data_IF_952664687720
#
_entry.id   IF_952664687720
#
_cell.length_a   1.000
_cell.length_b   1.000
_cell.length_c   1.000
_cell.angle_alpha   90.00
_cell.angle_beta   90.00
_cell.angle_gamma   90.00
#
_symmetry.space_group_name_H-M   'P 1'
#
loop_
_entity.id
_entity.type
_entity.pdbx_description
1 polymer ?
#
# COMPACT_ATOMS: atom_id res chain seq x y z
N UNK A 1 39.83 -61.72 36.24
CA UNK A 1 40.30 -61.08 36.02
C UNK A 1 39.56 -60.57 34.66
N UNK A 2 38.95 -58.85 34.57
CA UNK A 2 38.14 -59.00 33.47
C UNK A 2 38.33 -58.37 32.87
N UNK A 3 38.33 -58.72 31.41
CA UNK A 3 38.77 -58.26 30.28
C UNK A 3 37.35 -57.29 29.77
N UNK A 4 38.07 -56.39 29.91
CA UNK A 4 37.16 -54.87 29.40
C UNK A 4 37.90 -54.26 28.74
N UNK A 5 37.93 -54.32 27.42
CA UNK A 5 38.98 -53.51 26.55
C UNK A 5 37.83 -53.25 24.86
N UNK A 6 37.17 -54.36 24.51
CA UNK A 6 36.35 -54.24 23.41
C UNK A 6 35.82 -52.84 22.97
N UNK A 7 34.81 -52.89 23.95
CA UNK A 7 33.51 -51.84 23.90
C UNK A 7 33.67 -50.55 23.79
N UNK A 8 34.68 -49.86 24.45
CA UNK A 8 35.20 -48.34 24.36
C UNK A 8 35.73 -48.08 22.71
N UNK A 9 36.41 -49.13 22.01
CA UNK A 9 36.61 -48.97 20.67
C UNK A 9 35.29 -48.50 19.77
N UNK A 10 34.60 -50.02 19.99
CA UNK A 10 33.45 -50.10 19.31
C UNK A 10 32.71 -48.46 19.12
N UNK A 11 32.19 -47.52 20.82
CA UNK A 11 31.95 -47.14 21.11
C UNK A 11 32.79 -44.79 19.84
N UNK A 12 33.83 -45.20 20.46
CA UNK A 12 34.42 -44.33 20.09
C UNK A 12 34.56 -44.17 18.54
N UNK A 13 34.69 -45.42 17.74
CA UNK A 13 34.60 -45.55 16.05
C UNK A 13 33.47 -45.42 15.49
N UNK A 14 32.16 -45.52 16.28
CA UNK A 14 30.85 -45.36 15.71
C UNK A 14 30.81 -43.54 16.03
N UNK A 15 30.80 -43.15 17.21
CA UNK A 15 31.18 -41.60 17.35
C UNK A 15 31.67 -40.84 16.12
N UNK A 16 32.71 -41.51 15.76
CA UNK A 16 33.62 -40.77 14.56
C UNK A 16 32.76 -41.01 13.24
N UNK A 17 32.22 -41.95 13.55
CA UNK A 17 31.58 -42.38 11.69
C UNK A 17 30.44 -41.32 11.67
N UNK A 18 29.62 -41.43 12.95
CA UNK A 18 28.39 -40.60 13.10
C UNK A 18 28.95 -38.81 12.76
N UNK A 19 29.97 -38.54 13.28
CA UNK A 19 30.65 -37.00 13.33
C UNK A 19 31.32 -36.92 11.76
N UNK A 20 31.49 -38.12 11.45
CA UNK A 20 31.86 -37.75 9.59
C UNK A 20 31.00 -38.17 8.74
N UNK A 21 29.48 -38.84 8.92
CA UNK A 21 28.17 -38.19 8.25
C UNK A 21 27.90 -37.02 8.61
N UNK A 22 27.79 -36.97 9.46
CA UNK A 22 27.12 -35.31 10.11
C UNK A 22 27.67 -34.36 9.56
N UNK A 23 29.27 -34.13 8.96
CA UNK A 23 30.36 -33.43 8.29
C UNK A 23 30.09 -33.89 7.23
N UNK A 24 29.48 -34.69 6.07
CA UNK A 24 29.49 -35.15 4.83
C UNK A 24 28.21 -34.42 4.48
N UNK A 25 27.38 -34.79 5.83
CA UNK A 25 25.38 -34.16 5.32
C UNK A 25 25.60 -32.83 5.44
N UNK A 26 26.46 -31.63 6.32
CA UNK A 26 26.71 -30.77 6.34
C UNK A 26 27.33 -29.91 5.13
N UNK A 27 28.29 -30.90 4.59
CA UNK A 27 28.90 -30.46 3.25
C UNK A 27 28.64 -30.77 2.45
N UNK A 28 27.57 -31.62 2.24
CA UNK A 28 26.32 -31.67 1.04
C UNK A 28 25.36 -31.11 1.33
N UNK A 29 24.55 -30.28 2.27
CA UNK A 29 23.95 -28.85 2.19
C UNK A 29 24.50 -28.03 2.19
N UNK A 30 25.79 -27.78 2.19
CA UNK A 30 27.14 -26.56 1.90
C UNK A 30 26.75 -26.20 0.31
N UNK A 31 26.82 -27.76 -0.02
CA UNK A 31 27.20 -27.70 -1.52
C UNK A 31 25.64 -27.45 -2.50
N UNK A 32 24.23 -27.60 -1.40
CA UNK A 32 23.35 -27.49 -2.16
C UNK A 32 22.57 -26.07 -1.86
N UNK A 33 23.11 -25.29 -1.11
CA UNK A 33 22.91 -24.22 -0.18
C UNK A 33 23.11 -22.67 -1.34
N UNK A 34 23.66 -22.53 -2.24
CA UNK A 34 24.69 -21.60 -2.98
C UNK A 34 24.12 -21.75 -4.37
N UNK A 35 22.70 -21.44 -4.58
CA UNK A 35 22.23 -20.33 -6.29
C UNK A 35 21.16 -19.98 -6.33
N UNK A 36 20.98 -19.18 -5.46
CA UNK A 36 20.01 -18.20 -5.43
C UNK A 36 20.78 -16.71 -4.65
N UNK A 37 21.80 -16.54 -5.20
CA UNK A 37 22.46 -15.30 -4.87
C UNK A 37 22.04 -14.56 -6.46
N UNK A 38 20.80 -13.85 -5.84
CA UNK A 38 20.47 -13.34 -7.66
C UNK A 38 22.00 -12.22 -7.56
N UNK A 39 22.84 -12.23 -8.61
CA UNK A 39 24.15 -11.49 -9.01
C UNK A 39 23.14 -10.40 -9.60
N UNK A 40 23.58 -8.90 -8.94
CA UNK A 40 23.03 -8.02 -9.79
C UNK A 40 24.22 -7.87 -11.12
N UNK A 41 23.21 -7.80 -12.51
CA UNK A 41 23.97 -7.96 -13.22
C UNK A 41 24.65 -6.69 -13.37
N UNK A 42 25.54 -6.45 -14.11
CA UNK A 42 26.39 -5.63 -14.59
C UNK A 42 25.70 -4.34 -15.48
N UNK A 43 25.98 -3.10 -15.22
CA UNK A 43 25.29 -2.18 -15.74
C UNK A 43 25.95 -2.13 -17.38
N UNK A 44 24.57 -2.22 -18.35
CA UNK A 44 25.25 -2.23 -19.86
C UNK A 44 25.79 -0.71 -19.97
N UNK A 45 26.49 -0.76 -20.89
CA UNK A 45 26.88 0.65 -21.44
C UNK A 45 26.62 1.01 -22.67
N UNK A 46 25.38 0.98 -23.11
CA UNK A 46 25.09 1.13 -24.19
C UNK A 46 23.62 1.79 -24.59
N UNK A 47 24.35 3.38 -25.24
CA UNK A 47 23.71 4.63 -25.06
C UNK A 47 22.20 4.70 -25.90
N UNK A 48 21.71 3.26 -26.37
CA UNK A 48 20.61 3.60 -27.08
C UNK A 48 19.65 2.43 -26.60
N UNK A 49 19.51 2.09 -25.26
CA UNK A 49 18.44 0.85 -24.82
C UNK A 49 18.00 2.45 -23.38
N UNK A 50 16.63 1.98 -23.70
CA UNK A 50 15.88 2.70 -22.69
C UNK A 50 16.33 1.84 -21.49
N UNK A 51 17.11 3.17 -20.41
CA UNK A 51 17.34 3.17 -18.89
C UNK A 51 16.62 2.21 -18.27
N UNK A 52 17.01 0.81 -18.21
CA UNK A 52 16.73 0.31 -16.74
C UNK A 52 17.32 0.30 -15.56
N UNK A 53 17.16 1.22 -14.99
CA UNK A 53 17.42 1.60 -13.26
C UNK A 53 17.02 -0.05 -13.13
N UNK A 54 17.92 -1.24 -12.66
CA UNK A 54 17.90 -2.38 -12.66
C UNK A 54 16.77 -2.72 -11.12
N UNK A 55 15.54 -2.59 -11.89
CA UNK A 55 14.07 -2.78 -11.53
C UNK A 55 13.33 -3.88 -11.96
N UNK A 56 12.83 -4.80 -11.35
CA UNK A 56 11.67 -5.75 -11.59
C UNK A 56 10.89 -5.07 -12.55
N UNK A 57 10.81 -5.05 -13.67
CA UNK A 57 9.97 -5.05 -14.87
C UNK A 57 8.67 -5.61 -14.81
N UNK A 58 7.52 -4.79 -13.72
CA UNK A 58 6.51 -5.44 -13.64
C UNK A 58 5.47 -4.95 -15.02
N UNK A 59 4.50 -5.93 -15.53
CA UNK A 59 4.08 -5.82 -16.22
C UNK A 59 2.50 -4.63 -15.52
N UNK A 60 2.26 -3.34 -16.83
CA UNK A 60 1.14 -2.70 -16.37
C UNK A 60 0.12 -3.64 -15.50
N UNK A 61 -0.36 -3.23 -15.01
CA UNK A 61 -1.98 -3.57 -14.55
C UNK A 61 -3.06 -2.86 -15.30
N UNK A 62 -3.75 -3.96 -15.90
CA UNK A 62 -4.89 -3.02 -17.10
C UNK A 62 -5.74 -2.19 -16.79
N UNK A 63 -5.84 -2.14 -14.83
CA UNK A 63 -6.62 -1.40 -14.62
C UNK A 63 -6.47 -0.24 -14.34
N UNK A 64 -5.28 0.56 -14.75
CA UNK A 64 -4.99 2.21 -14.38
C UNK A 64 -5.94 3.07 -15.11
N UNK A 65 -7.20 3.22 -14.51
CA UNK A 65 -8.30 3.97 -14.99
C UNK A 65 -8.43 5.37 -13.24
N UNK A 66 -8.33 6.02 -13.62
CA UNK A 66 -8.46 7.39 -13.55
C UNK A 66 -9.75 7.30 -12.67
N UNK A 67 -9.96 7.90 -11.45
CA UNK A 67 -11.12 8.06 -10.63
C UNK A 67 -12.57 8.74 -11.17
N UNK A 68 -13.53 8.69 -11.38
CA UNK A 68 -14.45 9.34 -12.44
C UNK A 68 -15.68 9.02 -11.55
N UNK A 69 -16.25 10.17 -11.69
CA UNK A 69 -17.74 10.82 -10.83
C UNK A 69 -18.84 10.90 -11.83
N UNK A 70 -19.92 10.24 -11.91
CA UNK A 70 -21.03 9.77 -12.25
C UNK A 70 -22.55 10.37 -11.09
N UNK A 71 -22.78 11.48 -11.49
CA UNK A 71 -23.87 12.28 -10.93
C UNK A 71 -24.95 11.46 -10.78
N UNK A 72 -25.43 11.27 -9.44
CA UNK A 72 -26.70 10.59 -9.99
C UNK A 72 -28.01 11.01 -9.43
N UNK A 73 -27.80 12.48 -8.27
CA UNK A 73 -28.77 13.43 -8.39
C UNK A 73 -28.15 14.76 -8.10
N UNK A 74 -28.78 16.01 -7.57
CA UNK A 74 -28.11 17.02 -7.29
C UNK A 74 -27.00 17.17 -6.39
N UNK A 75 -26.04 17.35 -6.01
CA UNK A 75 -25.14 17.02 -4.87
C UNK A 75 -24.99 15.48 -4.52
N UNK A 76 -25.08 15.00 -5.14
CA UNK A 76 -25.02 13.07 -5.16
C UNK A 76 -24.26 12.52 -6.66
N UNK A 77 -23.17 11.86 -6.07
CA UNK A 77 -22.19 11.46 -6.88
C UNK A 77 -22.03 10.05 -6.61
N UNK A 78 -21.57 8.84 -7.84
CA UNK A 78 -21.12 7.90 -7.73
C UNK A 78 -19.51 7.83 -8.09
N UNK A 79 -18.57 7.30 -7.61
CA UNK A 79 -17.71 7.03 -8.15
C UNK A 79 -16.81 5.78 -8.64
N UNK A 80 -16.24 5.25 -8.04
CA UNK A 80 -15.63 3.58 -7.42
C UNK A 80 -16.61 2.41 -7.40
N UNK A 81 -17.20 1.93 -8.23
CA UNK A 81 -17.69 0.47 -7.91
C UNK A 81 -17.26 -0.92 -8.09
N UNK A 82 -17.89 -1.89 -7.31
CA UNK A 82 -17.21 -3.23 -7.16
C UNK A 82 -17.86 -4.04 -6.68
N UNK A 83 -17.59 -5.36 -7.46
CA UNK A 83 -18.70 -6.39 -7.05
C UNK A 83 -17.94 -7.23 -5.92
N UNK A 84 -18.33 -7.25 -4.73
CA UNK A 84 -17.67 -7.52 -3.59
C UNK A 84 -17.88 -9.43 -2.92
N UNK A 85 -17.36 -10.19 -3.50
CA UNK A 85 -17.90 -11.55 -3.11
C UNK A 85 -17.09 -11.93 -1.86
N UNK A 86 -16.63 -11.06 -1.00
CA UNK A 86 -16.03 -11.16 0.43
C UNK A 86 -16.91 -11.82 1.47
N UNK A 87 -17.54 -12.64 1.99
CA UNK A 87 -17.83 -13.26 2.62
C UNK A 87 -17.86 -12.93 4.46
N UNK A 88 -17.97 -10.98 4.31
CA UNK A 88 -17.84 -10.97 5.66
C UNK A 88 -19.06 -10.41 6.37
N UNK A 89 -18.18 -9.75 7.72
CA UNK A 89 -19.81 -9.08 8.38
C UNK A 89 -20.83 -7.65 7.59
N UNK A 90 -19.96 -7.45 6.44
CA UNK A 90 -20.76 -6.56 5.57
C UNK A 90 -21.67 -6.69 4.45
N UNK A 91 -21.47 -8.31 4.71
CA UNK A 91 -23.16 -8.88 3.84
C UNK A 91 -22.46 -9.02 2.34
N UNK A 92 -22.27 -10.43 1.69
CA UNK A 92 -21.99 -10.69 0.38
C UNK A 92 -23.17 -11.15 -0.32
N UNK A 93 -22.76 -11.79 -1.65
CA UNK A 93 -22.42 -10.73 -2.41
C UNK A 93 -22.77 -9.84 -3.01
N UNK A 94 -22.28 -8.52 -3.06
CA UNK A 94 -22.86 -7.28 -3.26
C UNK A 94 -22.04 -6.21 -4.37
N UNK A 95 -23.00 -5.36 -4.75
CA UNK A 95 -22.29 -4.35 -5.54
C UNK A 95 -21.98 -3.65 -4.48
N UNK A 96 -20.94 -2.90 -4.43
CA UNK A 96 -20.80 -1.51 -3.48
C UNK A 96 -20.55 -0.24 -4.37
N UNK A 97 -20.74 0.65 -3.80
CA UNK A 97 -20.41 2.47 -4.78
C UNK A 97 -20.20 3.04 -3.94
N UNK A 98 -18.68 3.47 -4.33
CA UNK A 98 -17.95 4.47 -3.60
C UNK A 98 -19.02 5.90 -3.96
N UNK A 99 -19.90 6.66 -2.76
CA UNK A 99 -20.87 7.73 -2.78
C UNK A 99 -19.86 8.58 -2.28
N UNK A 100 -20.51 9.83 -3.07
CA UNK A 100 -20.32 11.67 -2.04
C UNK A 100 -21.64 12.31 -2.30
N UNK A 101 -21.64 12.64 -0.97
CA UNK A 101 -23.42 13.04 -1.00
C UNK A 101 -23.08 14.06 0.44
N UNK A 102 -24.10 15.12 0.38
CA UNK A 102 -23.95 15.76 1.59
C UNK A 102 -24.83 15.32 2.89
N UNK A 103 -25.83 14.51 2.54
CA UNK A 103 -26.52 13.43 3.93
C UNK A 103 -26.55 12.09 3.49
N UNK A 104 -26.74 11.53 4.28
CA UNK A 104 -27.41 9.90 3.49
C UNK A 104 -28.82 10.03 3.06
N UNK A 105 -29.38 9.15 2.26
CA UNK A 105 -30.42 9.01 1.25
C UNK A 105 -30.38 7.45 0.81
N UNK A 106 -31.48 7.21 0.68
CA UNK A 106 -32.18 5.89 0.32
C UNK A 106 -32.18 5.14 -1.14
N UNK A 107 -31.41 4.66 -1.22
CA UNK A 107 -31.36 4.17 -2.84
C UNK A 107 -32.13 2.83 -3.27
N UNK A 108 -32.49 2.55 -4.59
CA UNK A 108 -32.95 1.45 -4.76
C UNK A 108 -31.69 1.04 -5.81
N UNK A 109 -31.36 -0.43 -6.25
CA UNK A 109 -30.81 -0.96 -6.80
C UNK A 109 -31.08 -1.59 -7.80
N UNK A 110 -30.87 -2.08 -9.28
CA UNK A 110 -31.19 -2.78 -10.12
C UNK A 110 -30.21 -3.83 -11.00
N UNK A 111 -30.42 -4.87 -11.24
CA UNK A 111 -29.57 -5.73 -11.73
C UNK A 111 -30.17 -6.45 -13.31
N UNK A 112 -29.87 -6.01 -14.55
CA UNK A 112 -30.89 -6.54 -15.27
C UNK A 112 -32.52 -5.95 -15.05
N UNK A 113 -32.88 -6.94 -15.30
CA UNK A 113 -34.85 -6.33 -14.58
C UNK A 113 -34.79 -7.03 -12.82
N UNK A 114 -33.89 -7.45 -12.36
CA UNK A 114 -33.94 -7.71 -10.83
C UNK A 114 -33.81 -6.65 -10.00
N UNK A 115 -34.45 -6.03 -9.22
CA UNK A 115 -34.66 -5.34 -7.94
C UNK A 115 -33.56 -5.80 -6.78
N UNK A 116 -32.39 -5.09 -6.60
CA UNK A 116 -31.63 -5.66 -5.23
C UNK A 116 -32.98 -5.86 -3.74
N UNK A 117 -32.80 -7.03 -3.31
CA UNK A 117 -33.48 -6.90 -1.83
C UNK A 117 -32.85 -6.41 -0.73
N UNK A 118 -31.77 -6.50 -0.80
CA UNK A 118 -31.48 -5.40 0.43
C UNK A 118 -30.58 -4.02 -0.25
N UNK A 119 -30.71 -2.99 0.31
CA UNK A 119 -29.99 -1.86 -0.26
C UNK A 119 -29.71 -1.25 1.21
N UNK A 120 -28.46 -0.49 1.12
CA UNK A 120 -27.98 0.22 2.45
C UNK A 120 -26.73 0.95 2.35
N UNK A 121 -26.82 1.93 2.90
CA UNK A 121 -25.85 2.93 3.35
C UNK A 121 -24.58 2.98 4.22
N UNK A 122 -23.20 3.26 4.14
CA UNK A 122 -22.81 2.96 5.41
C UNK A 122 -21.56 3.99 4.65
N UNK A 123 -21.83 4.93 6.18
CA UNK A 123 -20.86 6.44 6.39
C UNK A 123 -19.36 5.82 6.84
N UNK A 124 -18.29 6.17 6.28
CA UNK A 124 -17.09 6.09 6.06
C UNK A 124 -16.62 7.19 7.69
N UNK A 125 -16.08 6.75 8.28
CA UNK A 125 -15.59 6.99 9.54
C UNK A 125 -14.94 8.91 10.10
N UNK A 126 -14.21 8.54 9.13
CA UNK A 126 -13.52 9.68 8.94
C UNK A 126 -13.56 11.14 7.99
N UNK A 127 -15.08 11.23 8.10
CA UNK A 127 -15.66 12.26 7.09
C UNK A 127 -15.70 13.54 8.16
N UNK A 128 -14.90 13.64 9.37
CA UNK A 128 -14.72 15.02 9.70
C UNK A 128 -15.96 16.17 9.72
N UNK A 129 -17.42 15.92 9.95
CA UNK A 129 -18.26 16.56 9.88
C UNK A 129 -18.32 17.44 8.53
N UNK A 130 -17.46 17.16 7.27
CA UNK A 130 -17.72 17.64 6.29
C UNK A 130 -19.15 18.17 5.72
N UNK A 131 -19.22 19.19 4.56
CA UNK A 131 -20.53 19.24 3.71
C UNK A 131 -20.70 18.30 3.04
N UNK A 132 -19.44 17.48 1.73
CA UNK A 132 -19.56 16.44 1.45
C UNK A 132 -19.03 15.62 2.36
N UNK A 133 -19.76 13.94 1.80
CA UNK A 133 -18.78 12.95 2.94
C UNK A 133 -19.74 11.83 1.93
N UNK A 134 -18.52 10.63 2.88
CA UNK A 134 -18.36 9.32 1.72
C UNK A 134 -18.54 8.92 2.43
N UNK A 135 -19.25 7.54 1.34
CA UNK A 135 -20.62 6.30 1.98
C UNK A 135 -20.19 5.36 1.00
N UNK A 136 -20.20 4.31 1.33
CA UNK A 136 -20.83 2.93 0.78
C UNK A 136 -21.75 2.97 0.25
N UNK A 137 -22.58 2.53 -0.60
CA UNK A 137 -23.73 1.97 -1.35
C UNK A 137 -23.43 0.50 -1.27
N UNK A 138 -24.50 0.03 -0.96
CA UNK A 138 -24.13 -1.99 -0.53
C UNK A 138 -25.56 -2.16 -1.35
N UNK A 139 -25.22 -2.68 -2.35
CA UNK A 139 -26.85 -3.17 -3.23
C UNK A 139 -26.17 -5.00 -3.26
N UNK A 140 -26.94 -5.83 -2.53
CA UNK A 140 -27.29 -6.93 -2.55
C UNK A 140 -27.78 -7.35 -3.91
N UNK A 141 -26.46 -8.51 -4.39
CA UNK A 141 -27.35 -9.11 -5.55
C UNK A 141 -28.04 -10.20 -5.70
N UNK A 142 -29.12 -10.35 -5.99
CA UNK A 142 -30.12 -11.18 -6.12
C UNK A 142 -29.48 -12.75 -6.75
N UNK A 143 -29.71 -13.49 -5.73
CA UNK A 143 -29.86 -14.92 -6.37
C UNK A 143 -29.72 -15.42 -7.66
N UNK A 144 -30.53 -15.08 -8.16
CA UNK A 144 -31.30 -15.40 -9.55
C UNK A 144 -29.91 -15.07 -10.95
N UNK A 145 -29.18 -13.80 -10.24
CA UNK A 145 -28.55 -13.17 -11.19
C UNK A 145 -27.23 -13.77 -11.20
N UNK A 146 -26.23 -13.71 -12.46
CA UNK A 146 -25.22 -14.63 -12.85
C UNK A 146 -24.06 -13.38 -12.35
N UNK A 147 -23.23 -13.74 -11.74
CA UNK A 147 -22.50 -12.93 -10.91
C UNK A 147 -21.16 -12.46 -11.87
N UNK A 148 -20.54 -13.83 -12.37
CA UNK A 148 -19.35 -13.70 -13.18
C UNK A 148 -19.73 -13.04 -14.46
N UNK A 149 -20.71 -12.71 -15.22
CA UNK A 149 -21.60 -11.82 -16.26
C UNK A 149 -21.95 -10.93 -16.37
N UNK A 150 -21.69 -10.10 -14.74
CA UNK A 150 -22.38 -8.74 -14.66
C UNK A 150 -21.21 -7.77 -14.82
N UNK A 151 -21.75 -6.72 -15.68
CA UNK A 151 -20.50 -5.50 -15.78
C UNK A 151 -21.32 -4.13 -15.33
N UNK A 152 -22.21 -3.99 -15.69
CA UNK A 152 -23.28 -3.32 -15.10
C UNK A 152 -24.07 -3.49 -13.92
N UNK A 153 -24.82 -2.28 -13.20
CA UNK A 153 -25.59 -2.13 -12.93
C UNK A 153 -26.50 -1.21 -12.71
N UNK A 154 -27.85 -0.96 -11.94
CA UNK A 154 -28.31 0.81 -11.99
C UNK A 154 -28.80 0.76 -10.83
N UNK A 155 -28.69 2.42 -10.43
CA UNK A 155 -29.03 3.25 -9.46
C UNK A 155 -30.05 3.92 -9.03
N UNK A 156 -30.81 4.48 -8.51
CA UNK A 156 -31.37 5.44 -8.23
C UNK A 156 -31.87 5.88 -6.69
N UNK A 157 -32.29 7.16 -6.25
CA UNK A 157 -32.87 7.63 -5.64
C UNK A 157 -34.38 6.86 -5.41
N UNK A 158 -34.60 6.83 -3.99
CA UNK A 158 -35.87 6.14 -3.73
C UNK A 158 -36.86 7.01 -3.88
N UNK A 159 -36.61 8.09 -4.10
CA UNK A 159 -37.65 8.79 -4.39
C UNK A 159 -38.05 9.40 -5.95
N UNK A 160 -36.80 9.03 -6.89
CA UNK A 160 -36.89 9.48 -8.42
C UNK A 160 -37.42 7.91 -8.48
N UNK A 161 -37.86 8.80 -10.29
CA UNK A 161 -37.99 7.60 -11.19
C UNK A 161 -37.32 6.91 -11.99
N UNK A 162 -35.97 7.70 -12.37
CA UNK A 162 -34.89 7.47 -13.39
C UNK A 162 -34.03 6.70 -12.77
N UNK A 163 -33.49 5.34 -13.13
CA UNK A 163 -32.32 4.80 -12.83
C UNK A 163 -31.17 5.68 -13.44
N UNK A 164 -30.18 5.58 -13.11
CA UNK A 164 -28.49 5.46 -13.65
C UNK A 164 -27.54 4.52 -13.76
N UNK A 165 -27.43 4.27 -15.02
CA UNK A 165 -26.56 3.06 -15.31
C UNK A 165 -25.08 3.08 -14.75
N UNK A 166 -24.13 2.78 -13.72
CA UNK A 166 -23.14 2.26 -14.04
C UNK A 166 -22.63 0.97 -14.09
N UNK A 167 -20.88 1.69 -14.32
CA UNK A 167 -19.96 0.13 -14.52
C UNK A 167 -19.59 -0.66 -13.30
N UNK A 168 -19.13 -1.66 -13.26
CA UNK A 168 -18.27 -2.25 -12.22
C UNK A 168 -16.94 -1.64 -12.35
N UNK A 169 -16.12 -1.43 -11.22
CA UNK A 169 -14.80 -0.73 -12.03
C UNK A 169 -14.07 -1.72 -10.91
N UNK A 170 -14.28 -2.42 -9.97
CA UNK A 170 -13.36 -3.72 -9.59
C UNK A 170 -13.94 -5.07 -9.19
N UNK A 171 -13.51 -6.14 -9.27
CA UNK A 171 -13.90 -6.92 -9.10
C UNK A 171 -13.26 -7.87 -7.96
N UNK A 172 -13.64 -7.74 -6.72
CA UNK A 172 -13.26 -8.02 -5.11
C UNK A 172 -13.41 -9.48 -5.11
N UNK A 173 -12.79 -10.55 -5.17
CA UNK A 173 -12.64 -12.22 -4.79
C UNK A 173 -13.36 -12.06 -3.71
N UNK A 174 -13.50 -13.45 -3.17
CA UNK A 174 -13.24 -13.90 -1.55
C UNK A 174 -12.18 -13.89 -1.30
N UNK A 175 -11.87 -13.58 0.03
CA UNK A 175 -10.29 -13.55 0.17
C UNK A 175 -9.89 -14.92 0.37
N UNK A 176 -10.46 -15.96 0.81
CA UNK A 176 -10.08 -17.26 0.68
C UNK A 176 -9.63 -18.02 -0.68
N UNK A 177 -9.36 -17.11 -2.00
CA UNK A 177 -9.45 -17.83 -3.25
C UNK A 177 -8.09 -17.27 -4.09
N UNK A 178 -7.77 -15.92 -2.63
CA UNK A 178 -6.79 -15.30 -3.02
C UNK A 178 -5.67 -16.05 -2.58
N UNK A 179 -4.74 -16.78 -3.28
CA UNK A 179 -3.40 -17.46 -3.10
C UNK A 179 -2.68 -17.29 -3.39
N UNK A 180 -2.16 -15.97 -4.29
CA UNK A 180 -0.88 -15.59 -4.84
C UNK A 180 -1.58 -13.73 -4.97
N UNK A 181 0.03 -13.01 -4.55
CA UNK A 181 0.40 -11.79 -5.11
C UNK A 181 1.41 -11.26 -6.21
N UNK A 182 0.86 -10.48 -6.84
CA UNK A 182 1.85 -10.17 -7.88
C UNK A 182 3.13 -9.10 -7.59
N UNK A 183 2.67 -8.64 -6.45
CA UNK A 183 3.34 -7.65 -5.82
C UNK A 183 3.70 -7.97 -4.01
N UNK A 184 5.01 -7.89 -3.30
CA UNK A 184 4.89 -8.31 -1.72
C UNK A 184 4.36 -6.94 -0.99
N UNK A 185 5.10 -5.50 -2.01
CA UNK A 185 4.95 -4.47 -1.18
C UNK A 185 4.27 -3.33 -2.16
N UNK A 186 3.47 -2.48 -1.44
CA UNK A 186 2.98 -1.34 -2.10
C UNK A 186 2.82 -0.37 -1.41
N UNK A 187 3.20 0.84 -2.17
CA UNK A 187 1.97 2.21 -1.35
C UNK A 187 1.04 2.63 -1.84
N UNK A 188 0.51 3.53 -1.01
CA UNK A 188 -0.58 4.39 -1.38
C UNK A 188 -0.73 5.72 -0.71
N UNK A 189 -0.15 6.18 -1.70
CA UNK A 189 -0.01 7.73 -1.49
C UNK A 189 -1.38 8.58 -1.97
N UNK A 190 -1.80 9.05 -0.69
CA UNK A 190 -3.30 9.84 -1.09
C UNK A 190 -2.76 11.16 -1.81
N UNK A 191 -4.63 11.82 -2.12
CA UNK A 191 -4.58 12.73 -3.25
C UNK A 191 -3.07 13.95 -3.42
N UNK A 192 -2.32 14.25 -3.94
CA UNK A 192 -1.76 15.35 -3.58
C UNK A 192 -2.08 16.82 -4.19
N UNK A 193 -1.33 17.88 -3.39
CA UNK A 193 -2.75 19.16 -3.30
C UNK A 193 -1.34 20.47 -3.10
N UNK A 194 -2.09 21.54 -3.68
CA UNK A 194 -1.29 22.60 -3.55
C UNK A 194 -0.06 22.51 -4.63
N UNK A 195 1.07 23.31 -3.81
CA UNK A 195 2.34 23.18 -4.95
C UNK A 195 4.17 23.37 -3.66
N UNK A 196 3.46 22.30 -2.82
CA UNK A 196 4.52 22.60 -1.83
C UNK A 196 5.75 21.28 -1.89
N UNK A 197 5.59 20.20 -2.90
CA UNK A 197 6.17 19.22 -4.01
C UNK A 197 7.19 19.65 -4.68
N UNK A 198 8.48 18.80 -4.51
CA UNK A 198 9.63 19.25 -5.14
C UNK A 198 9.95 18.42 -6.03
N UNK A 199 11.15 18.01 -7.23
CA UNK A 199 11.13 17.13 -7.94
C UNK A 199 12.05 16.11 -7.23
N UNK A 200 13.11 16.69 -6.52
CA UNK A 200 14.57 16.15 -5.69
C UNK A 200 13.96 15.40 -4.48
N UNK A 201 12.32 16.14 -3.83
CA UNK A 201 11.19 15.22 -3.05
C UNK A 201 11.05 14.12 -3.71
N UNK A 202 10.16 13.80 -4.45
CA UNK A 202 9.81 12.20 -5.17
C UNK A 202 10.79 11.42 -5.43
N UNK A 203 12.15 12.16 -5.85
CA UNK A 203 13.30 10.78 -6.44
C UNK A 203 13.66 10.71 -4.87
N UNK A 204 14.06 11.12 -4.02
CA UNK A 204 14.42 11.01 -2.94
C UNK A 204 13.40 9.86 -1.97
N UNK A 205 12.22 9.82 -1.78
CA UNK A 205 11.23 9.13 -2.10
C UNK A 205 10.80 7.97 -2.56
N UNK A 206 11.07 8.02 -4.18
CA UNK A 206 11.36 7.14 -4.71
C UNK A 206 11.87 5.85 -4.62
N UNK A 207 13.48 6.45 -4.66
CA UNK A 207 14.80 5.88 -4.06
C UNK A 207 14.78 4.81 -2.91
N UNK A 208 14.07 5.84 -1.68
CA UNK A 208 14.11 4.87 -0.55
C UNK A 208 13.66 3.76 -0.03
N UNK A 209 11.66 4.10 -0.79
CA UNK A 209 11.48 3.01 -0.49
C UNK A 209 11.62 1.85 -1.65
N UNK A 210 12.20 1.97 -3.27
CA UNK A 210 12.39 1.03 -4.22
C UNK A 210 13.59 0.50 -3.70
N UNK A 211 14.97 0.64 -2.73
CA UNK A 211 16.18 0.45 -1.78
C UNK A 211 15.16 -0.79 -0.44
N UNK A 212 14.07 -0.33 -0.02
CA UNK A 212 13.01 -0.96 0.72
C UNK A 212 11.95 -2.36 0.36
N UNK A 213 12.62 -2.62 -0.89
CA UNK A 213 12.16 -3.61 -1.81
C UNK A 213 10.26 -3.52 -2.06
N UNK A 214 10.11 -2.05 -1.82
CA UNK A 214 8.54 -1.35 -2.88
C UNK A 214 8.83 -1.97 -4.24
N UNK A 215 7.80 -2.75 -4.74
CA UNK A 215 7.47 -2.51 -6.05
C UNK A 215 6.85 -1.94 -6.72
N UNK A 216 5.67 -1.03 -6.34
CA UNK A 216 4.51 0.18 -6.68
C UNK A 216 4.47 1.11 -5.67
N UNK A 217 4.13 2.05 -6.68
CA UNK A 217 3.20 3.48 -5.66
C UNK A 217 2.36 3.90 -6.47
N UNK A 218 1.05 4.10 -5.58
CA UNK A 218 -0.05 4.57 -6.26
C UNK A 218 -0.45 6.32 -5.78
N UNK A 219 -0.21 7.11 -7.07
CA UNK A 219 -0.17 8.66 -6.29
C UNK A 219 -1.20 8.95 -6.98
N UNK A 220 -2.24 9.56 -6.43
CA UNK A 220 -3.23 9.78 -6.61
C UNK A 220 -3.01 11.88 -6.90
N UNK A 221 -3.95 12.27 -7.61
CA UNK A 221 -3.56 13.63 -7.93
C UNK A 221 -4.39 14.35 -8.56
N UNK A 222 -4.88 15.90 -8.75
CA UNK A 222 -5.08 16.39 -10.06
C UNK A 222 -4.64 16.53 -11.41
N UNK A 223 -5.25 16.19 -12.10
CA UNK A 223 -4.38 16.36 -13.89
C UNK A 223 -3.51 17.34 -13.67
N UNK A 224 -3.71 18.62 -12.72
CA UNK A 224 -2.76 19.96 -12.52
C UNK A 224 -1.41 19.49 -12.10
N UNK A 225 -1.95 18.76 -11.16
CA UNK A 225 -0.52 18.65 -10.07
C UNK A 225 0.56 17.57 -11.05
N UNK A 226 0.17 16.89 -11.58
CA UNK A 226 1.02 15.75 -12.55
C UNK A 226 1.11 16.29 -14.20
N UNK A 227 0.65 17.39 -14.62
CA UNK A 227 1.13 18.23 -15.55
C UNK A 227 2.04 19.70 -15.64
N UNK A 228 2.24 19.51 -14.33
CA UNK A 228 2.76 21.01 -13.53
C UNK A 228 4.59 20.26 -13.75
N UNK A 229 5.11 21.28 -12.95
CA UNK A 229 6.67 21.16 -12.90
C UNK A 229 7.62 19.92 -12.34
N UNK A 230 6.38 18.82 -11.40
CA UNK A 230 6.57 17.55 -11.04
C UNK A 230 6.48 16.28 -12.60
N UNK A 231 6.02 16.76 -13.46
CA UNK A 231 5.55 16.12 -14.60
C UNK A 231 6.90 14.89 -14.89
N UNK A 232 7.94 15.55 -15.40
CA UNK A 232 8.96 15.27 -15.95
C UNK A 232 9.89 14.15 -14.99
N UNK A 233 9.75 13.97 -13.65
CA UNK A 233 10.29 13.17 -12.67
C UNK A 233 8.89 12.30 -12.34
N UNK A 234 8.03 12.64 -12.29
CA UNK A 234 6.75 11.62 -11.96
C UNK A 234 6.42 10.84 -13.12
N UNK A 235 6.71 11.40 -14.37
CA UNK A 235 6.76 10.33 -15.61
C UNK A 235 7.93 9.31 -15.85
N UNK A 236 9.53 9.81 -15.66
CA UNK A 236 10.46 9.28 -15.43
C UNK A 236 10.03 7.90 -14.39
N UNK A 237 9.27 7.90 -13.19
CA UNK A 237 9.47 6.44 -12.52
C UNK A 237 7.73 5.97 -12.95
N UNK A 238 6.99 6.58 -13.53
CA UNK A 238 5.72 5.71 -14.57
C UNK A 238 6.71 4.76 -15.61
N UNK A 239 7.10 5.16 -16.43
CA UNK A 239 7.71 4.74 -17.31
C UNK A 239 8.96 3.79 -17.19
N UNK A 240 9.56 3.75 -15.96
CA UNK A 240 10.13 2.69 -14.95
C UNK A 240 8.90 1.67 -14.71
N UNK A 241 7.65 1.78 -14.51
CA UNK A 241 6.93 0.92 -13.99
C UNK A 241 6.69 1.11 -12.24
N UNK A 242 7.17 1.95 -11.38
CA UNK A 242 7.06 2.15 -9.99
C UNK A 242 6.20 2.84 -9.85
N UNK A 243 5.86 4.14 -10.40
CA UNK A 243 4.94 4.96 -10.20
C UNK A 243 3.28 4.57 -11.09
N UNK A 244 2.56 4.22 -10.52
CA UNK A 244 0.81 4.38 -11.31
C UNK A 244 0.22 5.57 -10.52
N UNK A 245 0.12 6.76 -11.92
CA UNK A 245 -0.38 7.99 -11.70
C UNK A 245 -2.06 7.58 -11.90
N UNK A 246 -2.81 7.96 -10.66
CA UNK A 246 -4.15 8.20 -10.45
C UNK A 246 -4.74 9.46 -10.10
N UNK A 247 -5.47 9.53 -11.58
CA UNK A 247 -5.94 11.64 -11.48
C UNK A 247 -8.20 11.48 -10.43
N UNK A 248 -7.97 12.22 -9.96
CA UNK A 248 -9.11 12.36 -9.20
C UNK A 248 -9.24 13.67 -9.49
N UNK A 249 -10.61 13.62 -9.90
CA UNK A 249 -11.28 14.96 -10.37
C UNK A 249 -12.36 15.37 -9.48
N UNK A 250 -12.63 16.11 -8.38
CA UNK A 250 -13.95 16.51 -7.51
C UNK A 250 -14.63 17.04 -8.53
N UNK A 251 -16.01 16.97 -8.30
CA UNK A 251 -16.91 17.53 -9.30
C UNK A 251 -17.65 18.49 -8.58
N UNK A 252 -16.92 19.12 -7.16
CA UNK A 252 -17.78 19.92 -6.91
C UNK A 252 -15.94 20.31 -5.75
N UNK A 253 -16.25 21.66 -4.87
CA UNK A 253 -15.30 22.54 -4.28
C UNK A 253 -14.31 21.63 -3.59
N UNK A 254 -12.73 21.59 -3.36
CA UNK A 254 -12.11 20.64 -2.81
C UNK A 254 -12.34 21.24 -1.13
N UNK A 255 -12.45 22.17 -0.83
CA UNK A 255 -13.15 22.47 0.79
C UNK A 255 -14.31 21.96 0.79
N UNK A 256 -15.44 21.95 -0.22
CA UNK A 256 -16.37 20.96 0.49
C UNK A 256 -16.35 19.75 0.76
N UNK A 257 -15.13 18.89 0.91
CA UNK A 257 -15.05 17.51 1.33
C UNK A 257 -13.58 17.48 1.92
N UNK A 258 -13.60 16.88 3.32
CA UNK A 258 -12.13 16.64 4.00
C UNK A 258 -10.96 16.37 3.27
N UNK A 259 -10.50 16.91 3.29
CA UNK A 259 -8.50 17.17 3.12
C UNK A 259 -8.37 16.31 1.44
N UNK A 260 -8.87 17.60 0.49
CA UNK A 260 -9.42 17.07 -0.99
C UNK A 260 -9.45 16.15 -1.33
N UNK A 261 -10.82 15.59 -0.59
CA UNK A 261 -11.10 14.03 -1.04
C UNK A 261 -10.57 12.57 -0.40
N UNK A 262 -9.26 13.07 0.45
CA UNK A 262 -8.54 12.02 0.98
C UNK A 262 -9.13 10.45 0.63
N UNK A 263 -10.10 10.47 1.62
CA UNK A 263 -10.96 9.12 1.69
C UNK A 263 -11.22 8.12 0.68
N UNK A 264 -11.56 9.47 -0.66
CA UNK A 264 -11.88 8.56 -1.68
C UNK A 264 -10.47 7.59 -2.31
N UNK A 265 -9.54 8.60 -2.18
CA UNK A 265 -8.16 8.37 -2.99
C UNK A 265 -7.87 6.62 -1.98
N UNK A 266 -7.91 6.63 -0.87
CA UNK A 266 -7.35 6.00 0.06
C UNK A 266 -8.31 4.46 -0.08
N UNK A 267 -9.67 4.85 -0.14
CA UNK A 267 -10.98 3.42 -0.60
C UNK A 267 -10.45 3.23 -1.66
N UNK A 268 -10.09 3.78 -3.20
CA UNK A 268 -10.20 3.36 -4.37
C UNK A 268 -8.55 2.53 -4.31
N UNK A 269 -7.53 3.21 -3.57
CA UNK A 269 -6.38 2.77 -3.87
C UNK A 269 -5.92 1.45 -2.99
N UNK A 270 -6.88 0.90 -1.87
CA UNK A 270 -7.48 -0.16 -1.26
C UNK A 270 -7.78 -0.99 -2.29
N UNK A 271 -8.77 -0.28 -2.86
CA UNK A 271 -9.36 -1.90 -3.96
C UNK A 271 -8.86 -2.24 -5.15
N UNK A 272 -7.44 -1.42 -5.68
CA UNK A 272 -6.96 -1.75 -6.64
C UNK A 272 -5.76 -2.33 -5.92
N UNK A 273 -5.53 -2.84 -5.06
CA UNK A 273 -4.25 -3.50 -4.36
C UNK A 273 -5.06 -5.30 -3.70
N UNK A 274 -5.92 -5.15 -3.94
CA UNK A 274 -6.82 -6.38 -3.54
C UNK A 274 -6.56 -7.37 -4.24
N UNK A 275 -5.83 -8.66 -4.02
CA UNK A 275 -5.45 -9.56 -4.80
C UNK A 275 -4.25 -9.64 -5.82
N UNK A 276 -3.61 -8.26 -5.42
CA UNK A 276 -2.51 -7.29 -6.04
C UNK A 276 -1.16 -7.55 -5.61
N UNK A 277 -1.62 -6.86 -4.57
CA UNK A 277 -0.60 -6.97 -3.80
C UNK A 277 -0.71 -7.31 -2.03
N UNK A 278 0.31 -8.11 -2.04
CA UNK A 278 0.46 -9.00 -0.35
C UNK A 278 -0.02 -7.84 1.00
N UNK A 279 0.96 -7.10 0.93
CA UNK A 279 1.05 -5.59 1.70
C UNK A 279 1.08 -4.66 0.60
N UNK A 280 -0.41 -3.12 1.75
CA UNK A 280 -0.35 -2.08 1.17
C UNK A 280 0.11 -1.66 2.20
N UNK A 281 1.09 -0.22 1.92
CA UNK A 281 1.12 1.17 3.33
C UNK A 281 -0.01 2.00 2.83
N UNK A 282 -0.12 2.99 3.79
CA UNK A 282 -0.64 3.99 3.33
C UNK A 282 -0.46 4.91 4.18
N UNK A 283 0.65 5.89 3.70
CA UNK A 283 1.33 7.01 3.96
C UNK A 283 1.95 8.17 2.82
N UNK A 284 2.03 9.46 3.41
CA UNK A 284 2.11 10.50 2.79
C UNK A 284 3.68 10.78 2.16
N UNK A 285 3.77 11.86 1.04
CA UNK A 285 5.85 11.76 0.52
C UNK A 285 6.27 12.13 1.50
N UNK A 286 5.97 13.16 2.62
CA UNK A 286 6.98 12.88 3.54
C UNK A 286 7.22 11.91 5.04
N UNK A 287 6.34 11.22 4.67
CA UNK A 287 6.47 10.25 5.53
C UNK A 287 7.34 8.67 5.05
N UNK A 288 7.95 7.94 5.67
CA UNK A 288 8.27 6.69 5.21
C UNK A 288 8.33 5.49 6.43
N UNK A 289 8.49 4.24 6.33
CA UNK A 289 8.30 3.06 7.06
C UNK A 289 10.30 2.84 6.89
N UNK A 290 10.69 2.14 8.58
CA UNK A 290 12.09 1.86 8.11
C UNK A 290 12.25 0.65 9.02
N UNK A 291 12.66 -0.77 8.48
CA UNK A 291 12.70 -1.45 9.76
C UNK A 291 14.14 -1.34 10.55
N UNK A 292 13.57 -1.18 12.08
CA UNK A 292 14.45 -1.06 13.23
C UNK A 292 15.34 -2.63 13.33
N UNK A 293 15.11 -3.38 12.90
CA UNK A 293 15.91 -4.58 12.72
C UNK A 293 16.95 -5.10 11.84
N UNK A 294 17.24 -6.19 11.53
CA UNK A 294 18.11 -6.72 11.10
C UNK A 294 17.87 -7.46 9.67
N UNK A 295 16.74 -7.14 8.89
CA UNK A 295 15.76 -7.33 8.44
C UNK A 295 15.72 -6.47 7.21
N UNK A 296 15.06 -7.20 6.06
CA UNK A 296 14.43 -5.81 5.04
C UNK A 296 12.83 -5.46 5.84
N UNK A 297 12.71 -4.89 4.99
CA UNK A 297 11.15 -4.24 5.41
C UNK A 297 10.31 -5.06 5.33
N UNK A 298 10.56 -6.38 4.44
CA UNK A 298 9.03 -6.87 3.30
C UNK A 298 9.06 -8.16 4.62
N UNK A 299 10.63 -8.56 4.90
CA UNK A 299 10.94 -9.43 5.77
C UNK A 299 10.00 -9.18 7.41
N UNK A 300 10.47 -7.92 7.95
CA UNK A 300 9.86 -7.35 8.83
C UNK A 300 8.64 -7.16 9.47
N UNK A 301 7.76 -7.03 8.21
CA UNK A 301 6.49 -6.65 8.17
C UNK A 301 5.47 -8.51 7.93
N UNK A 302 6.34 -9.17 7.22
CA UNK A 302 5.73 -10.51 7.28
C UNK A 302 5.73 -11.37 8.87
N UNK A 303 7.24 -11.05 9.53
CA UNK A 303 6.99 -11.48 10.62
C UNK A 303 6.16 -11.28 11.68
N UNK A 304 6.08 -9.46 11.47
CA UNK A 304 5.25 -8.57 12.54
C UNK A 304 3.01 -9.49 12.23
N UNK A 305 2.69 -10.17 10.97
CA UNK A 305 1.75 -10.25 10.78
C UNK A 305 1.21 -11.64 10.63
N UNK A 306 0.39 -11.88 11.49
CA UNK A 306 0.15 -13.16 11.99
C UNK A 306 -1.01 -13.27 10.92
N UNK A 307 -1.38 -15.12 10.80
CA UNK A 307 -2.65 -15.36 9.87
C UNK A 307 -3.75 -14.03 9.96
N UNK A 308 -4.34 -13.99 11.01
CA UNK A 308 -5.39 -12.96 11.10
C UNK A 308 -4.98 -11.65 11.64
N UNK A 309 -4.19 -11.05 11.37
CA UNK A 309 -4.17 -9.50 11.60
C UNK A 309 -4.04 -8.86 9.81
N UNK A 310 -5.16 -8.31 9.97
CA UNK A 310 -5.74 -7.54 8.74
C UNK A 310 -4.56 -6.24 8.79
N UNK A 311 -4.26 -5.41 9.31
CA UNK A 311 -3.74 -3.81 9.50
C UNK A 311 -2.94 -4.12 10.97
N UNK A 312 -1.68 -3.04 10.24
CA UNK A 312 -0.76 -3.20 11.42
C UNK A 312 -0.48 -1.57 10.81
N UNK A 313 -1.05 -0.79 12.23
CA UNK A 313 -1.25 0.73 12.37
C UNK A 313 0.29 0.86 13.22
N UNK A 314 1.47 1.38 12.92
CA UNK A 314 2.46 2.15 13.71
C UNK A 314 2.51 3.46 13.56
N UNK A 315 3.06 3.58 14.91
CA UNK A 315 3.76 4.99 15.35
C UNK A 315 4.27 5.84 14.52
N UNK A 316 4.45 7.16 14.46
CA UNK A 316 4.93 8.17 13.90
C UNK A 316 6.43 8.89 14.89
N UNK A 317 7.56 8.62 14.55
CA UNK A 317 8.60 9.57 15.28
C UNK A 317 9.08 10.68 14.20
N UNK A 318 8.74 11.65 14.52
CA UNK A 318 8.94 13.17 13.78
C UNK A 318 10.49 13.41 13.72
N UNK A 319 10.97 13.53 12.33
CA UNK A 319 12.40 14.00 12.24
C UNK A 319 12.41 15.77 11.88
N UNK A 320 13.35 16.33 12.67
CA UNK A 320 13.29 17.43 12.09
C UNK A 320 13.74 18.00 10.58
N UNK A 321 12.91 18.41 9.72
CA UNK A 321 13.36 18.79 8.85
C UNK A 321 14.31 19.87 8.52
N UNK A 322 15.59 19.35 8.13
CA UNK A 322 16.93 19.81 7.78
C UNK A 322 16.85 20.99 6.32
N UNK A 323 16.20 22.05 6.12
CA UNK A 323 16.04 22.83 5.15
C UNK A 323 17.53 23.14 3.90
N UNK A 324 17.10 22.92 2.96
CA UNK A 324 18.37 23.70 1.63
C UNK A 324 19.30 21.93 1.85
N UNK A 325 19.01 21.19 2.33
CA UNK A 325 19.35 20.12 2.45
C UNK A 325 19.22 18.89 1.20
N UNK A 326 20.73 18.67 0.35
CA UNK A 326 20.21 17.60 -0.90
C UNK A 326 19.34 16.51 -0.77
N UNK A 327 19.69 15.83 0.59
CA UNK A 327 18.63 13.96 0.99
C UNK A 327 18.59 15.19 2.65
N UNK A 328 17.30 14.87 2.06
CA UNK A 328 16.51 15.25 3.69
C UNK A 328 16.56 13.73 4.24
N UNK A 329 16.51 12.71 4.37
CA UNK A 329 16.71 11.44 4.63
C UNK A 329 17.78 11.31 5.23
N UNK A 330 19.04 11.52 4.96
CA UNK A 330 20.05 11.37 5.24
C UNK A 330 20.56 12.36 6.34
N UNK A 331 20.32 14.07 6.61
CA UNK A 331 20.39 14.26 7.20
C UNK A 331 19.95 15.30 8.12
N UNK A 332 18.36 14.97 7.77
CA UNK A 332 17.26 15.05 8.98
C UNK A 332 17.35 14.32 10.39
N UNK A 333 18.66 13.91 10.85
CA UNK A 333 19.03 12.73 11.71
C UNK A 333 18.33 12.93 13.31
N UNK A 334 17.74 14.57 13.43
CA UNK A 334 17.26 14.53 14.80
C UNK A 334 15.82 14.57 14.88
N UNK A 335 15.36 13.35 15.85
CA UNK A 335 14.12 12.82 16.04
C UNK A 335 13.70 13.74 17.69
N UNK A 336 12.12 13.09 17.41
CA UNK A 336 11.46 13.50 19.09
C UNK A 336 12.32 12.45 19.98
N UNK A 337 12.31 12.76 21.27
CA UNK A 337 12.44 11.72 21.96
C UNK A 337 12.10 10.82 22.36
N UNK A 338 10.63 10.81 22.37
CA UNK A 338 9.30 9.97 22.31
C UNK A 338 8.76 9.86 20.79
N UNK A 339 8.40 8.35 21.16
CA UNK A 339 7.15 8.35 19.81
C UNK A 339 6.16 9.09 20.41
N UNK A 340 5.97 10.39 19.98
CA UNK A 340 5.43 11.60 20.89
C UNK A 340 3.97 11.41 20.33
N UNK A 341 3.44 11.04 19.40
CA UNK A 341 2.23 10.99 18.91
C UNK A 341 1.66 9.16 18.62
N UNK A 342 0.57 8.86 19.38
CA UNK A 342 -0.09 8.04 18.89
C UNK A 342 -1.36 8.24 18.18
N UNK A 343 -1.34 9.21 17.62
CA UNK A 343 -2.72 9.99 16.88
C UNK A 343 -2.24 10.16 15.63
N UNK A 344 -0.80 10.35 15.38
CA UNK A 344 -0.44 10.02 13.97
C UNK A 344 0.37 9.09 13.70
N UNK A 345 -0.65 8.34 13.07
CA UNK A 345 0.39 6.46 12.94
C UNK A 345 -0.34 6.20 11.42
N UNK A 346 0.04 5.37 10.65
CA UNK A 346 0.16 5.01 9.45
C UNK A 346 0.09 3.79 9.20
N UNK A 347 -1.14 3.01 8.42
CA UNK A 347 -1.45 1.60 8.45
C UNK A 347 -0.19 0.57 7.58
N UNK A 348 0.59 -0.33 7.24
CA UNK A 348 0.69 -1.08 6.40
C UNK A 348 -0.68 -2.28 7.01
N UNK A 349 -0.95 -2.85 5.67
CA UNK A 349 -1.94 -4.11 5.71
C UNK A 349 -2.25 -4.87 4.50
N UNK A 350 -2.98 -5.62 4.68
CA UNK A 350 -3.41 -6.94 3.92
C UNK A 350 -4.55 -6.83 2.99
N UNK A 351 -4.44 -6.00 2.01
CA UNK A 351 -5.72 -4.88 0.96
C UNK A 351 -6.83 -6.22 1.68
N UNK A 352 -7.27 -7.25 1.05
CA UNK A 352 -8.08 -8.00 1.07
C UNK A 352 -8.91 -8.62 2.18
N UNK A 353 -8.10 -7.82 3.78
CA UNK A 353 -8.68 -8.37 4.53
C UNK A 353 -9.84 -6.96 5.10
N UNK A 354 -9.65 -6.29 4.70
CA UNK A 354 -9.49 -4.44 5.01
C UNK A 354 -11.01 -4.14 4.07
N UNK A 355 -12.12 -3.62 4.88
CA UNK A 355 -13.31 -3.23 4.12
C UNK A 355 -12.85 -1.57 4.24
N UNK A 356 -12.64 -0.80 5.40
CA UNK A 356 -12.62 0.67 4.82
C UNK A 356 -11.33 0.74 5.74
N UNK A 357 -10.17 1.87 4.75
CA UNK A 357 -8.79 2.19 5.69
C UNK A 357 -9.29 3.73 5.74
N UNK A 358 -8.95 4.27 6.76
CA UNK A 358 -8.79 5.84 7.37
C UNK A 358 -7.69 6.12 7.18
N UNK A 359 -7.27 7.18 7.21
CA UNK A 359 -6.14 8.31 6.97
C UNK A 359 -4.65 7.79 8.37
N UNK A 360 -5.33 7.22 8.97
CA UNK A 360 -4.64 6.76 10.51
C UNK A 360 -4.83 5.80 11.18
N UNK A 361 -5.85 4.69 10.54
CA UNK A 361 -6.26 3.93 10.99
C UNK A 361 -7.05 2.67 10.72
N UNK A 362 -7.15 1.40 10.46
CA UNK A 362 -7.99 0.62 9.76
C UNK A 362 -9.41 0.60 10.71
N UNK A 363 -10.54 1.73 9.48
CA UNK A 363 -11.99 1.65 10.14
C UNK A 363 -12.40 0.41 10.30
N UNK A 364 -12.62 -0.35 9.13
CA UNK A 364 -13.36 -1.89 9.29
C UNK A 364 -12.58 -3.07 9.01
N UNK A 365 -12.03 -3.94 9.67
CA UNK A 365 -12.16 -5.52 8.56
C UNK A 365 -13.14 -5.49 7.62
N UNK A 366 -12.72 -7.04 7.10
CA UNK A 366 -14.21 -7.41 6.63
C UNK A 366 -14.93 -8.74 7.42
N UNK A 367 -14.01 -9.20 8.18
CA UNK A 367 -14.48 -10.06 9.45
C UNK A 367 -14.37 -10.09 10.63
N UNK A 368 -14.61 -9.99 11.53
CA UNK A 368 -14.31 -10.36 12.99
C UNK A 368 -12.93 -10.94 13.53
N UNK A 369 -12.85 -11.81 12.95
CA UNK A 369 -11.26 -12.60 13.73
C UNK A 369 -10.50 -12.15 13.33
N UNK A 370 -10.41 -10.98 11.96
CA UNK A 370 -9.05 -10.37 12.01
C UNK A 370 -9.05 -8.97 12.94
N UNK A 371 -8.06 -8.69 12.64
CA UNK A 371 -7.21 -7.84 14.10
C UNK A 371 -6.09 -6.46 13.10
N UNK A 372 -6.81 -5.39 13.87
CA UNK A 372 -6.04 -4.26 12.72
C UNK A 372 -5.07 -3.88 14.47
N UNK A 373 -3.72 -4.48 14.96
CA UNK A 373 -2.96 -3.95 16.36
C UNK A 373 -1.99 -2.65 15.71
N UNK A 374 -1.64 -2.12 16.94
CA UNK A 374 -1.19 -1.10 17.05
C UNK A 374 0.92 -1.58 17.36
N UNK A 375 1.43 -0.99 16.50
CA UNK A 375 2.95 -1.45 16.67
C UNK A 375 3.67 -0.39 17.75
N UNK A 376 4.56 -0.26 18.21
CA UNK A 376 5.37 0.15 19.26
C UNK A 376 6.19 1.05 18.49
N UNK A 377 6.59 0.97 17.18
CA UNK A 377 7.83 1.59 16.67
C UNK A 377 9.23 1.05 16.85
N UNK A 378 9.32 -0.21 17.98
CA UNK A 378 10.41 -1.23 17.69
C UNK A 378 10.83 -1.90 16.67
N UNK A 379 10.15 -2.68 15.95
CA UNK A 379 10.97 -3.39 14.86
C UNK A 379 10.41 -2.63 13.47
N UNK A 380 9.37 -2.12 13.48
CA UNK A 380 9.46 -1.03 12.08
C UNK A 380 8.97 -0.22 12.99
N UNK A 381 9.38 1.13 12.29
CA UNK A 381 9.36 2.63 12.76
C UNK A 381 8.50 3.12 11.32
N UNK A 382 7.52 4.02 11.68
CA UNK A 382 7.35 5.30 10.86
C UNK A 382 7.84 6.49 11.36
N UNK A 383 8.70 7.30 9.89
CA UNK A 383 9.16 8.16 10.19
C UNK A 383 8.54 9.75 9.55
N UNK A 384 8.30 11.06 10.03
CA UNK A 384 7.15 12.21 9.08
C UNK A 384 8.48 13.30 9.62
N UNK A 385 7.97 13.66 8.50
CA UNK A 385 9.16 15.15 8.67
C UNK A 385 8.35 16.40 9.41
N UNK A 386 8.77 16.80 9.78
CA UNK A 386 8.35 18.35 10.42
C UNK A 386 9.26 19.53 10.48
N UNK A 387 8.22 20.48 10.04
CA UNK A 387 9.26 21.66 10.13
C UNK A 387 9.04 22.70 11.39
N UNK A 388 10.25 23.00 11.96
CA UNK A 388 10.89 23.69 12.78
C UNK A 388 11.85 22.16 13.49
N UNK A 389 12.23 22.85 14.72
CA UNK A 389 12.87 22.30 15.69
C UNK A 389 12.50 20.85 16.82
N UNK A 390 12.42 19.55 15.89
CA UNK A 390 11.89 18.22 16.80
C UNK A 390 13.06 17.96 17.50
N UNK A 391 13.00 17.81 18.94
CA UNK A 391 13.88 17.52 19.84
C UNK A 391 14.03 15.94 20.85
N UNK A 392 15.16 15.43 21.27
CA UNK A 392 16.61 15.77 20.87
C UNK A 392 17.22 14.76 20.42
N UNK A 393 16.52 13.20 19.94
CA UNK A 393 17.35 11.80 19.66
C UNK A 393 17.94 12.22 18.37
N UNK A 394 18.71 11.85 18.71
CA UNK A 394 20.09 11.56 17.30
C UNK A 394 19.51 9.92 16.25
N UNK A 395 19.14 10.12 15.21
CA UNK A 395 18.84 8.54 14.51
C UNK A 395 19.29 8.80 13.52
N UNK A 396 20.20 7.80 13.29
CA UNK A 396 21.54 7.50 12.36
C UNK A 396 20.69 6.58 11.48
N UNK A 397 20.21 6.06 11.34
CA UNK A 397 19.32 4.38 11.27
C UNK A 397 19.38 4.72 9.78
N UNK A 398 18.90 5.59 9.09
CA UNK A 398 18.22 5.76 7.59
C UNK A 398 19.87 5.82 6.72
N UNK A 399 20.23 6.58 7.10
CA UNK A 399 22.07 7.40 6.90
C UNK A 399 22.80 5.54 6.37
N UNK A 400 22.80 5.22 8.16
CA UNK A 400 23.71 3.95 8.29
C UNK A 400 22.99 2.52 7.21
N UNK A 401 21.90 2.77 7.38
CA UNK A 401 21.02 1.44 6.24
C UNK A 401 21.14 1.61 4.77
N UNK A 402 21.08 3.05 4.56
CA UNK A 402 20.61 3.23 3.06
C UNK A 402 21.76 4.15 2.54
N UNK A 403 22.34 4.83 3.26
CA UNK A 403 22.97 6.53 3.17
C UNK A 403 23.94 6.32 1.72
N UNK A 404 24.69 5.10 1.58
CA UNK A 404 25.44 5.50 0.28
C UNK A 404 25.00 4.43 -0.76
N UNK A 405 24.02 4.11 -0.56
CA UNK A 405 22.74 3.73 -1.97
C UNK A 405 22.61 4.65 -2.07
N UNK A 406 21.47 5.33 -1.48
CA UNK A 406 20.55 6.13 -1.72
C UNK A 406 21.22 7.56 -2.11
N UNK A 407 22.43 7.82 -1.54
CA UNK A 407 22.75 9.10 -2.04
C UNK A 407 23.64 8.58 -4.11
N UNK A 408 23.70 7.39 -4.39
CA UNK A 408 24.73 7.02 -5.35
C UNK A 408 22.90 7.10 -6.79
N UNK A 409 21.90 6.48 -6.22
CA UNK A 409 20.85 6.40 -6.92
C UNK A 409 20.32 8.20 -7.42
N UNK A 410 19.98 8.45 -5.99
CA UNK A 410 19.21 10.12 -6.19
C UNK A 410 20.53 11.02 -7.03
N UNK A 411 21.45 10.67 -7.02
CA UNK A 411 22.45 11.34 -7.48
C UNK A 411 22.81 11.12 -9.02
N UNK A 412 22.53 10.07 -9.24
CA UNK A 412 22.03 9.43 -10.94
C UNK A 412 21.11 10.13 -11.71
N UNK A 413 19.43 9.79 -10.55
CA UNK A 413 18.22 10.08 -11.32
C UNK A 413 18.60 11.69 -11.41
N UNK A 414 18.91 12.29 -10.61
CA UNK A 414 19.15 13.72 -10.44
C UNK A 414 19.35 14.66 -11.67
N UNK A 415 20.77 13.73 -12.05
CA UNK A 415 21.75 14.29 -13.09
C UNK A 415 20.91 13.85 -14.80
N UNK A 416 19.78 12.32 -14.58
CA UNK A 416 19.15 11.84 -15.68
C UNK A 416 18.06 13.38 -16.12
N UNK A 417 17.56 13.65 -14.73
CA UNK A 417 16.32 14.87 -14.69
C UNK A 417 16.75 16.07 -15.25
N UNK A 418 18.05 16.33 -14.73
CA UNK A 418 18.37 17.91 -14.84
C UNK A 418 18.20 18.59 -13.61
N UNK A 419 17.74 18.00 -12.50
CA UNK A 419 17.36 18.79 -11.27
C UNK A 419 18.05 19.43 -10.44
#
# INVERSE_FOLDING_TARGET
>A
MVRRGGWRRKIVAAVVLILIILFTIDYQLSETLDDSLVALEPFSTDENEKIVVGRKIFKPLENGQNVKFVQIAAKIYASTSFLDERNGNMGYPFVRVLMVMRNSEDFKCKFGEKESPVTSVYELSENHNMHMRTYILNCKIPASVEIDSLETFQIKLTKDEKYTDLNITYRVPDEKKISQHQISLSICVPALFGSVYKPRRIVEFAELNALQGVQRVYIYGRKSIFEDFLNTTLQFYVENNFFELVEIELPFGDSEIWYHGQLISITDCLLRNIGVSEFTSFNDIDEFFIPMVNKTLIETIRDLFSENTASLRVVAQYMSLVNGSELLTLNSTVTSERIVEKRLTKCILRPEMVFEQGIHHTSRVIQDNYTSPTHDGSEVRLFHYREGRVCCRKDDTVPRLYGNELTHQFRFVKKLLNL
#
